data_IF_822243314247
#
_entry.id   IF_822243314247
#
_cell.length_a   1.000
_cell.length_b   1.000
_cell.length_c   1.000
_cell.angle_alpha   90.00
_cell.angle_beta   90.00
_cell.angle_gamma   90.00
#
_symmetry.space_group_name_H-M   'P 1'
#
loop_
_entity.id
_entity.type
_entity.pdbx_description
1 polymer ?
#
# COMPACT_ATOMS: atom_id res chain seq x y z
N UNK A 1 19.39 -10.92 18.33
CA UNK A 1 18.95 -11.69 17.08
C UNK A 1 19.29 -11.15 15.72
N UNK A 2 19.99 -12.04 14.97
CA UNK A 2 20.09 -11.95 13.48
C UNK A 2 19.11 -11.96 12.15
N UNK A 3 19.26 -11.14 11.89
CA UNK A 3 18.23 -11.19 10.45
C UNK A 3 19.22 -11.29 9.29
N UNK A 4 18.27 -12.27 8.96
CA UNK A 4 19.07 -13.14 7.30
C UNK A 4 17.95 -12.82 6.11
N UNK A 5 18.63 -12.70 5.32
CA UNK A 5 18.11 -12.48 3.86
C UNK A 5 17.43 -13.93 3.28
N UNK A 6 16.19 -14.60 3.16
CA UNK A 6 15.73 -15.68 2.47
C UNK A 6 17.32 -15.81 0.71
N UNK A 7 17.12 -15.30 0.53
CA UNK A 7 18.22 -15.31 -0.75
C UNK A 7 19.68 -15.01 -0.59
N UNK A 8 20.47 -14.32 0.14
CA UNK A 8 21.51 -13.82 0.58
C UNK A 8 21.97 -13.78 2.30
N UNK A 9 22.55 -15.25 2.03
CA UNK A 9 23.14 -15.35 3.52
C UNK A 9 24.31 -14.32 4.04
N UNK A 10 24.26 -13.59 3.16
CA UNK A 10 25.53 -12.68 3.34
C UNK A 10 24.97 -11.26 3.90
N UNK A 11 23.94 -10.73 4.27
CA UNK A 11 23.10 -10.04 4.53
C UNK A 11 22.74 -10.08 6.20
N UNK A 12 23.68 -10.04 7.18
CA UNK A 12 23.57 -10.51 8.66
C UNK A 12 23.18 -9.05 9.15
N UNK A 13 22.16 -8.76 9.81
CA UNK A 13 21.63 -7.07 10.32
C UNK A 13 21.44 -7.56 12.07
N UNK A 14 22.43 -7.15 12.53
CA UNK A 14 22.06 -7.45 13.96
C UNK A 14 20.95 -6.25 14.74
N UNK A 15 19.85 -7.01 15.35
CA UNK A 15 18.20 -6.10 15.81
C UNK A 15 18.14 -6.92 16.88
N UNK A 16 17.61 -5.36 18.18
CA UNK A 16 17.23 -6.55 19.28
C UNK A 16 15.56 -7.01 18.45
N UNK A 17 15.55 -8.30 19.55
CA UNK A 17 14.22 -8.53 18.64
C UNK A 17 12.86 -7.51 18.95
N UNK A 18 12.87 -6.61 20.15
CA UNK A 18 11.66 -5.79 20.02
C UNK A 18 11.90 -4.50 19.76
N UNK A 19 13.35 -3.98 18.90
CA UNK A 19 13.51 -3.16 17.91
C UNK A 19 12.93 -3.48 16.88
N UNK A 20 12.95 -5.12 16.37
CA UNK A 20 12.93 -5.20 15.09
C UNK A 20 10.86 -5.27 14.95
N UNK A 21 10.92 -6.01 16.07
CA UNK A 21 9.22 -5.66 16.12
C UNK A 21 8.67 -4.78 15.95
N UNK A 22 9.21 -3.73 16.62
CA UNK A 22 8.58 -2.25 16.48
C UNK A 22 8.88 -1.55 14.80
N UNK A 23 10.04 -2.09 14.15
CA UNK A 23 10.00 -1.20 12.97
C UNK A 23 8.98 -2.25 11.77
N UNK A 24 8.76 -3.19 12.41
CA UNK A 24 8.05 -4.34 11.16
C UNK A 24 6.62 -4.14 11.71
N UNK A 25 5.75 -3.55 12.57
CA UNK A 25 4.89 -2.99 12.89
C UNK A 25 4.72 -1.72 12.23
N UNK A 26 5.63 -0.86 12.74
CA UNK A 26 5.59 0.35 11.92
C UNK A 26 5.37 0.52 10.29
N UNK A 27 5.92 -0.41 10.11
CA UNK A 27 5.96 -0.76 8.57
C UNK A 27 4.64 -1.65 7.86
N UNK A 28 3.83 -2.05 8.42
CA UNK A 28 2.39 -2.82 8.51
C UNK A 28 1.71 -1.30 8.04
N UNK A 29 1.51 -0.65 9.36
CA UNK A 29 0.76 0.55 9.74
C UNK A 29 0.38 1.42 8.82
N UNK A 30 2.43 1.87 7.96
CA UNK A 30 2.04 2.57 7.04
C UNK A 30 1.30 1.97 5.97
N UNK A 31 2.13 1.02 5.66
CA UNK A 31 1.61 0.32 4.35
C UNK A 31 0.07 0.51 4.23
N UNK A 32 -1.04 -0.20 5.55
CA UNK A 32 -2.45 0.12 5.63
C UNK A 32 -2.92 1.57 5.38
N UNK A 33 -1.98 2.43 6.06
CA UNK A 33 -2.83 3.80 6.18
C UNK A 33 -2.78 4.21 4.71
N UNK A 34 -1.72 3.60 3.93
CA UNK A 34 -1.75 4.24 2.45
C UNK A 34 -2.47 3.37 1.51
N UNK A 35 -3.24 2.35 1.98
CA UNK A 35 -4.35 1.63 1.34
C UNK A 35 -5.72 1.98 1.81
N UNK A 36 -5.82 2.85 2.77
CA UNK A 36 -6.92 3.66 3.56
C UNK A 36 -6.90 4.83 2.69
N UNK A 37 -5.80 5.18 2.38
CA UNK A 37 -5.48 6.73 2.01
C UNK A 37 -5.92 6.63 0.17
N UNK A 38 -5.90 5.57 -0.76
CA UNK A 38 -6.09 5.16 -1.68
C UNK A 38 -7.30 4.82 -1.67
N UNK A 39 -8.09 3.96 -0.99
CA UNK A 39 -9.37 3.68 -1.17
C UNK A 39 -10.33 4.94 -0.93
N UNK A 40 -9.94 5.91 0.03
CA UNK A 40 -10.57 6.86 0.01
C UNK A 40 -10.47 7.87 -1.35
N UNK A 41 -9.32 8.15 -1.95
CA UNK A 41 -9.73 8.75 -3.32
C UNK A 41 -9.98 8.23 -4.29
N UNK A 42 -10.14 6.81 -4.39
CA UNK A 42 -10.97 6.04 -5.14
C UNK A 42 -12.72 6.14 -4.95
N UNK A 43 -13.15 6.11 -3.74
CA UNK A 43 -14.23 6.34 -3.22
C UNK A 43 -14.77 7.70 -3.71
N UNK A 44 -13.64 9.03 -3.64
CA UNK A 44 -14.11 10.23 -3.84
C UNK A 44 -14.23 10.56 -5.41
N UNK A 45 -13.88 9.57 -6.00
CA UNK A 45 -13.72 9.55 -7.52
C UNK A 45 -15.20 9.12 -7.88
N UNK A 46 -15.66 8.07 -7.42
CA UNK A 46 -16.81 6.76 -7.67
C UNK A 46 -17.98 8.25 -6.97
N UNK A 47 -17.93 9.01 -5.97
CA UNK A 47 -18.83 9.98 -5.47
C UNK A 47 -19.44 10.72 -6.41
N UNK A 48 -18.18 11.50 -7.09
CA UNK A 48 -18.18 12.22 -8.21
C UNK A 48 -18.95 12.00 -9.33
N UNK A 49 -18.60 11.23 -10.06
CA UNK A 49 -18.78 10.33 -11.13
C UNK A 49 -20.66 9.97 -10.80
N UNK A 50 -20.72 9.33 -10.03
CA UNK A 50 -22.04 9.22 -9.71
C UNK A 50 -23.47 10.67 -9.73
N UNK A 51 -22.46 11.36 -9.04
CA UNK A 51 -23.39 12.58 -8.76
C UNK A 51 -23.36 13.42 -10.70
N UNK A 52 -22.61 13.56 -11.53
CA UNK A 52 -22.38 13.85 -12.74
C UNK A 52 -23.54 13.27 -13.52
N UNK A 53 -23.37 11.77 -13.06
CA UNK A 53 -24.01 10.72 -13.72
C UNK A 53 -25.66 11.23 -13.57
N UNK A 54 -25.60 11.10 -11.85
CA UNK A 54 -27.50 11.12 -12.10
C UNK A 54 -27.91 12.93 -12.42
N UNK A 55 -27.05 13.92 -12.35
CA UNK A 55 -27.42 14.92 -12.90
C UNK A 55 -27.60 15.12 -14.16
N UNK A 56 -27.05 14.14 -14.83
CA UNK A 56 -26.75 14.14 -16.32
C UNK A 56 -28.06 13.32 -16.44
N UNK A 57 -28.66 12.15 -16.03
CA UNK A 57 -29.37 11.70 -16.33
C UNK A 57 -31.07 12.45 -16.00
N UNK A 58 -31.20 13.59 -15.45
CA UNK A 58 -31.88 14.18 -14.55
C UNK A 58 -32.06 15.06 -15.52
N UNK A 59 -31.46 15.65 -16.47
CA UNK A 59 -31.81 16.72 -17.35
C UNK A 59 -32.42 16.23 -18.66
N UNK A 60 -33.56 17.54 -19.32
CA UNK A 60 -34.33 17.04 -20.28
C UNK A 60 -33.49 16.83 -21.70
N UNK A 61 -34.19 16.37 -22.40
CA UNK A 61 -33.36 15.70 -23.75
C UNK A 61 -32.84 16.81 -24.54
N UNK A 62 -33.75 18.05 -24.42
CA UNK A 62 -33.25 18.78 -25.17
C UNK A 62 -31.78 19.70 -24.13
N UNK A 63 -31.95 19.39 -23.04
CA UNK A 63 -30.56 20.37 -22.32
C UNK A 63 -29.82 19.25 -22.74
N UNK A 64 -29.84 17.62 -22.45
CA UNK A 64 -28.69 16.71 -23.21
C UNK A 64 -27.70 16.91 -23.77
N UNK A 65 -28.99 17.85 -25.39
CA UNK A 65 -27.72 17.79 -26.33
C UNK A 65 -26.67 19.04 -26.52
N UNK A 66 -26.90 19.92 -25.27
CA UNK A 66 -26.06 21.37 -25.17
C UNK A 66 -24.69 21.24 -24.10
N UNK A 67 -24.96 19.98 -23.61
CA UNK A 67 -24.41 19.83 -22.06
C UNK A 67 -22.81 19.04 -22.99
N UNK A 68 -22.56 18.98 -23.69
CA UNK A 68 -20.96 18.42 -24.05
C UNK A 68 -20.54 17.49 -23.98
N UNK A 69 -21.15 16.48 -23.27
CA UNK A 69 -20.59 15.33 -22.40
C UNK A 69 -19.25 14.74 -23.42
N UNK A 70 -18.71 14.37 -22.38
CA UNK A 70 -17.22 13.64 -23.11
C UNK A 70 -17.52 12.45 -23.74
N UNK A 71 -16.86 11.89 -24.89
CA UNK A 71 -17.02 10.71 -25.33
C UNK A 71 -17.04 9.12 -24.61
N UNK A 72 -17.50 8.20 -24.40
CA UNK A 72 -17.37 6.96 -23.62
C UNK A 72 -16.04 6.39 -23.89
N UNK A 73 -14.74 6.54 -24.85
CA UNK A 73 -13.53 6.55 -24.52
C UNK A 73 -13.08 6.80 -23.67
N UNK A 74 -13.21 8.55 -23.33
CA UNK A 74 -12.65 8.95 -22.22
C UNK A 74 -13.46 8.76 -20.74
N UNK A 75 -14.35 8.07 -21.05
CA UNK A 75 -14.52 7.96 -19.23
C UNK A 75 -14.15 6.68 -18.93
N UNK A 76 -14.40 5.48 -20.32
CA UNK A 76 -13.23 4.54 -19.57
C UNK A 76 -11.57 4.50 -18.90
N UNK A 77 -10.64 5.43 -20.05
CA UNK A 77 -9.32 5.53 -19.43
C UNK A 77 -9.65 6.49 -18.20
N UNK A 78 -10.15 7.08 -17.81
CA UNK A 78 -10.47 7.47 -16.44
C UNK A 78 -10.99 6.65 -15.73
N UNK A 79 -11.55 5.83 -15.72
CA UNK A 79 -11.88 4.75 -14.85
C UNK A 79 -10.89 3.90 -14.36
N UNK A 80 -9.52 3.78 -15.65
CA UNK A 80 -8.83 2.86 -15.73
C UNK A 80 -7.65 2.90 -14.48
N UNK A 81 -7.55 4.90 -14.65
CA UNK A 81 -6.71 5.52 -13.98
C UNK A 81 -6.90 5.55 -12.82
N UNK A 82 -8.10 6.16 -12.47
CA UNK A 82 -8.07 6.51 -10.97
C UNK A 82 -8.93 4.97 -10.25
N UNK A 83 -9.38 4.18 -10.87
CA UNK A 83 -10.18 3.00 -9.71
C UNK A 83 -9.06 2.17 -9.83
N UNK A 84 -8.80 1.17 -11.42
CA UNK A 84 -8.56 -0.12 -11.78
C UNK A 84 -6.86 0.11 -10.92
N UNK A 85 -5.83 0.74 -11.69
CA UNK A 85 -4.59 0.76 -11.39
C UNK A 85 -3.87 1.26 -9.50
N UNK A 86 -5.61 2.12 -9.41
CA UNK A 86 -5.02 2.11 -7.57
C UNK A 86 -5.26 1.28 -7.02
N UNK A 87 -6.21 -0.21 -7.49
CA UNK A 87 -6.94 -1.31 -6.89
C UNK A 87 -5.38 -1.70 -7.03
N UNK A 88 -4.88 -2.08 -8.05
CA UNK A 88 -3.96 -2.98 -7.85
C UNK A 88 -2.41 -2.34 -7.59
N UNK A 89 -2.45 -1.32 -7.18
CA UNK A 89 -1.68 -0.68 -5.76
C UNK A 89 -1.90 -1.33 -4.60
N UNK A 90 -3.38 -1.15 -4.22
CA UNK A 90 -3.67 -1.59 -3.36
C UNK A 90 -3.83 -3.20 -2.72
N UNK A 91 -3.52 -3.90 -3.93
CA UNK A 91 -3.21 -5.30 -4.07
C UNK A 91 -2.19 -5.66 -3.58
N UNK A 92 -1.10 -5.04 -4.33
CA UNK A 92 0.42 -4.95 -3.71
C UNK A 92 0.92 -4.58 -2.60
N UNK A 93 0.20 -3.53 -1.94
CA UNK A 93 0.21 -3.62 -0.84
C UNK A 93 -0.53 -4.43 0.51
N UNK A 94 -1.21 -5.06 -0.03
CA UNK A 94 -1.71 -6.10 0.80
C UNK A 94 -1.14 -6.90 1.20
N UNK A 95 -0.43 -7.68 -0.13
CA UNK A 95 0.67 -8.38 -0.39
C UNK A 95 1.84 -7.98 1.16
N UNK A 96 2.43 -7.06 0.77
CA UNK A 96 3.33 -6.43 1.66
C UNK A 96 3.09 -6.55 2.95
N UNK A 97 1.88 -6.82 3.62
CA UNK A 97 1.10 -6.06 4.91
C UNK A 97 1.14 -7.74 4.93
N UNK A 98 0.21 -8.72 4.21
CA UNK A 98 0.84 -10.33 4.81
C UNK A 98 1.89 -10.44 5.01
N UNK A 99 2.70 -10.85 4.31
CA UNK A 99 4.69 -10.67 4.31
C UNK A 99 4.84 -10.25 6.34
N UNK A 100 4.35 -8.93 6.00
CA UNK A 100 4.81 -8.28 7.22
C UNK A 100 4.15 -9.25 8.72
N UNK A 101 2.54 -9.42 8.88
CA UNK A 101 2.16 -10.52 9.29
C UNK A 101 2.67 -11.51 9.82
N UNK A 102 3.17 -12.53 8.38
CA UNK A 102 3.67 -13.67 8.87
C UNK A 102 5.21 -13.31 9.37
N UNK A 103 6.14 -12.61 8.94
CA UNK A 103 7.52 -12.40 9.86
C UNK A 103 6.86 -11.50 11.32
N UNK A 104 5.85 -10.70 11.82
CA UNK A 104 5.92 -10.40 13.21
C UNK A 104 5.28 -11.79 13.75
N UNK A 105 4.29 -12.67 13.03
CA UNK A 105 4.13 -13.59 14.07
C UNK A 105 4.78 -14.53 14.26
N UNK A 106 5.73 -15.15 13.65
CA UNK A 106 7.07 -15.88 13.98
C UNK A 106 7.90 -15.10 14.56
N UNK A 107 7.80 -14.01 14.61
CA UNK A 107 8.71 -13.35 15.80
C UNK A 107 8.37 -13.42 16.98
N UNK A 108 6.89 -13.59 17.10
CA UNK A 108 6.05 -13.33 18.37
C UNK A 108 5.78 -14.76 18.81
N UNK A 109 5.56 -15.70 18.45
CA UNK A 109 5.80 -17.12 18.72
C UNK A 109 7.20 -17.80 18.77
N UNK A 110 8.21 -17.51 18.67
CA UNK A 110 10.00 -18.06 19.02
C UNK A 110 10.71 -16.79 18.94
N UNK A 111 10.26 -15.76 20.07
CA UNK A 111 11.21 -14.64 21.13
C UNK A 111 12.38 -14.99 21.02
N UNK A 112 12.74 -16.17 21.43
CA UNK A 112 14.25 -16.68 21.72
C UNK A 112 14.56 -17.32 20.73
N UNK A 113 14.42 -17.36 19.52
CA UNK A 113 15.41 -17.55 17.97
C UNK A 113 16.30 -16.46 17.65
N UNK A 114 17.50 -16.99 17.96
CA UNK A 114 19.01 -16.08 17.57
C UNK A 114 18.44 -15.59 16.24
N UNK A 115 17.76 -16.35 15.30
CA UNK A 115 18.00 -15.57 13.56
C UNK A 115 16.89 -16.17 13.35
N UNK A 116 16.30 -14.66 12.44
CA UNK A 116 15.12 -14.73 11.69
C UNK A 116 15.76 -14.21 10.23
N UNK A 117 14.13 -15.39 9.36
CA UNK A 117 14.62 -15.20 7.67
C UNK A 117 13.32 -14.04 7.44
N UNK A 118 14.07 -12.59 6.58
CA UNK A 118 12.88 -11.91 6.43
C UNK A 118 13.22 -12.07 4.88
N UNK A 119 11.88 -11.41 3.85
CA UNK A 119 11.95 -11.44 2.49
C UNK A 119 12.72 -10.25 2.21
N UNK A 120 13.93 -10.33 1.13
CA UNK A 120 14.75 -8.98 0.79
C UNK A 120 14.01 -7.71 0.18
N UNK A 121 12.70 -7.54 0.58
CA UNK A 121 11.71 -6.31 0.48
C UNK A 121 12.00 -6.05 1.45
N UNK A 122 11.31 -6.71 2.76
CA UNK A 122 11.82 -6.25 4.11
C UNK A 122 12.89 -5.68 4.40
N UNK A 123 13.66 -6.38 4.30
CA UNK A 123 15.49 -6.20 4.81
C UNK A 123 15.98 -4.45 4.19
N UNK A 124 15.21 -4.51 2.52
CA UNK A 124 15.96 -3.04 2.21
C UNK A 124 15.01 -2.28 2.57
N UNK A 125 14.14 -2.60 2.89
CA UNK A 125 12.63 -1.51 3.67
C UNK A 125 13.44 -1.30 5.40
N UNK A 126 13.89 -2.10 6.05
CA UNK A 126 14.62 -2.12 7.01
C UNK A 126 16.26 -1.31 6.82
N UNK A 127 16.58 -2.07 5.86
CA UNK A 127 18.12 -0.74 5.80
C UNK A 127 18.40 0.43 5.31
N UNK A 128 17.08 0.80 4.71
CA UNK A 128 16.48 2.29 3.86
C UNK A 128 15.74 3.29 5.35
N UNK A 129 15.01 2.68 6.20
CA UNK A 129 14.17 3.18 7.21
C UNK A 129 15.54 3.85 8.81
N UNK A 130 17.09 2.36 8.39
CA UNK A 130 17.86 2.75 9.58
C UNK A 130 18.55 4.25 8.84
N UNK A 131 19.01 4.14 7.34
CA UNK A 131 19.70 5.31 7.26
C UNK A 131 19.26 6.70 6.90
N UNK A 132 17.67 6.75 6.72
CA UNK A 132 16.96 7.88 7.13
C UNK A 132 16.86 8.33 9.25
N UNK A 133 16.98 7.58 9.72
CA UNK A 133 17.22 8.30 10.80
C UNK A 133 18.66 8.43 11.27
N UNK A 134 19.51 8.05 10.25
CA UNK A 134 21.02 8.80 10.84
C UNK A 134 21.31 10.30 10.35
N UNK A 135 20.42 10.49 9.19
CA UNK A 135 21.07 11.48 8.69
C UNK A 135 20.07 13.20 9.50
N UNK A 136 19.85 12.28 10.38
CA UNK A 136 18.97 13.47 11.18
C UNK A 136 19.74 13.88 12.60
N UNK A 137 21.03 13.58 12.88
CA UNK A 137 21.61 14.16 13.93
C UNK A 137 22.90 14.63 13.53
#
# INVERSE_FOLDING_TARGET
>A
MLVRDEVNPNINIQISPSELLKMLQFMKTKKEQEIERIKNKINKYVQKKNAEDAFYQSLSPFRKLFTGRSPSHHQAVEYIAHVKEPLKQIDKLKQGVFELDHSIHGLKEEPSKDEIILSRTIIGEIKMNRKSGKETT
#
